data_IF_815955883474
#
_entry.id   IF_815955883474
#
_cell.length_a   1.000
_cell.length_b   1.000
_cell.length_c   1.000
_cell.angle_alpha   90.00
_cell.angle_beta   90.00
_cell.angle_gamma   90.00
#
_symmetry.space_group_name_H-M   'P 1'
#
loop_
_entity.id
_entity.type
_entity.pdbx_description
1 polymer ?
#
# COMPACT_ATOMS: atom_id res chain seq x y z
N UNK A 1 33.28 72.24 -9.21
CA UNK A 1 34.77 71.90 -8.89
C UNK A 1 34.58 70.14 -9.45
N UNK A 2 35.78 70.40 -10.52
CA UNK A 2 36.71 70.70 -10.94
C UNK A 2 36.44 69.98 -12.73
N UNK A 3 37.12 70.62 -13.88
CA UNK A 3 38.01 70.44 -15.00
C UNK A 3 38.77 69.27 -14.98
N UNK A 4 38.77 68.89 -16.40
CA UNK A 4 38.95 69.13 -17.69
C UNK A 4 39.59 68.61 -18.47
N UNK A 5 39.50 68.85 -19.84
CA UNK A 5 40.88 68.35 -21.10
C UNK A 5 40.71 66.71 -21.54
N UNK A 6 40.14 66.61 -22.62
CA UNK A 6 40.49 66.70 -23.53
C UNK A 6 41.96 65.60 -24.37
N UNK A 7 41.56 64.46 -25.14
CA UNK A 7 42.44 64.03 -26.44
C UNK A 7 43.33 63.04 -26.80
N UNK A 8 43.23 62.54 -27.90
CA UNK A 8 43.91 61.92 -28.71
C UNK A 8 44.30 60.31 -28.22
N UNK A 9 43.57 59.67 -29.46
CA UNK A 9 43.93 59.03 -30.31
C UNK A 9 45.21 58.03 -30.17
N UNK A 10 45.02 56.70 -30.73
CA UNK A 10 46.23 56.12 -31.09
C UNK A 10 45.27 54.56 -31.48
N UNK A 11 45.13 54.05 -32.97
CA UNK A 11 45.15 52.79 -33.56
C UNK A 11 46.54 52.65 -33.47
N UNK A 12 46.94 51.21 -33.52
CA UNK A 12 48.29 50.54 -33.73
C UNK A 12 47.86 48.94 -34.21
N UNK A 13 46.95 47.81 -34.80
CA UNK A 13 48.18 47.31 -35.89
C UNK A 13 49.02 46.38 -35.57
N UNK A 14 49.06 45.25 -35.28
CA UNK A 14 49.50 44.43 -36.12
C UNK A 14 50.65 43.33 -35.63
N UNK A 15 51.11 41.95 -36.05
CA UNK A 15 50.70 41.00 -37.10
C UNK A 15 50.78 39.50 -36.40
N UNK A 16 50.27 38.40 -36.70
CA UNK A 16 50.40 37.60 -37.70
C UNK A 16 50.84 36.70 -36.86
N UNK A 17 50.81 35.14 -37.30
CA UNK A 17 50.82 34.46 -38.15
C UNK A 17 50.86 33.24 -37.18
N UNK A 18 50.12 32.01 -37.28
CA UNK A 18 50.20 30.80 -38.18
C UNK A 18 49.39 29.39 -36.95
N UNK A 19 48.60 28.74 -37.59
CA UNK A 19 48.42 27.65 -38.71
C UNK A 19 49.35 26.30 -37.59
N UNK A 20 48.18 25.09 -37.54
CA UNK A 20 48.23 24.12 -37.44
C UNK A 20 48.82 23.02 -36.44
N UNK A 21 48.58 22.32 -35.65
CA UNK A 21 48.71 20.56 -35.64
C UNK A 21 47.91 20.09 -34.31
N UNK A 22 47.52 19.38 -34.02
CA UNK A 22 47.26 18.20 -33.20
C UNK A 22 47.83 17.96 -32.35
N UNK A 23 47.39 17.84 -30.96
CA UNK A 23 47.45 16.84 -29.55
C UNK A 23 46.57 16.53 -28.97
N UNK A 24 46.49 15.32 -28.32
CA UNK A 24 46.06 15.05 -27.58
C UNK A 24 46.10 15.30 -25.93
N UNK A 25 44.66 15.66 -25.50
CA UNK A 25 44.81 16.39 -24.34
C UNK A 25 44.20 14.80 -23.47
N UNK A 26 44.98 14.32 -22.47
CA UNK A 26 44.86 13.23 -21.39
C UNK A 26 43.87 13.99 -20.19
N UNK A 27 42.66 13.97 -19.90
CA UNK A 27 42.07 14.07 -18.74
C UNK A 27 42.32 13.26 -17.80
N UNK A 28 42.62 13.01 -16.41
CA UNK A 28 42.88 11.88 -15.64
C UNK A 28 41.36 11.96 -14.70
N UNK A 29 41.37 10.58 -14.31
CA UNK A 29 40.90 10.06 -13.15
C UNK A 29 39.57 10.98 -12.83
N UNK A 30 38.35 10.43 -13.25
CA UNK A 30 37.41 10.65 -11.64
C UNK A 30 35.92 9.58 -12.39
N UNK A 31 36.56 8.38 -11.35
CA UNK A 31 35.50 7.45 -11.33
C UNK A 31 33.76 7.81 -11.33
N UNK A 32 32.95 7.33 -12.17
CA UNK A 32 31.68 6.70 -11.55
C UNK A 32 30.96 6.28 -12.32
N UNK A 33 31.13 5.20 -12.98
CA UNK A 33 30.20 3.78 -13.67
C UNK A 33 29.31 3.31 -12.28
N UNK A 34 27.62 4.79 -12.68
CA UNK A 34 26.36 4.29 -12.58
C UNK A 34 26.06 3.37 -13.42
N UNK A 35 26.05 2.34 -13.78
CA UNK A 35 25.43 1.33 -14.54
C UNK A 35 24.66 0.63 -13.65
N UNK A 36 23.43 0.88 -14.33
CA UNK A 36 22.30 -0.51 -14.16
C UNK A 36 22.41 -1.46 -13.33
N UNK A 37 22.54 -1.42 -11.58
CA UNK A 37 22.14 -2.44 -11.09
C UNK A 37 20.71 -3.10 -11.42
N UNK A 38 20.19 -3.61 -11.89
CA UNK A 38 19.46 -4.82 -11.96
C UNK A 38 19.38 -5.72 -11.27
N UNK A 39 19.35 -5.45 -10.22
CA UNK A 39 19.33 -6.87 -9.07
C UNK A 39 18.81 -8.32 -9.82
N UNK A 40 20.22 -8.54 -10.18
CA UNK A 40 20.17 -10.42 -10.68
C UNK A 40 19.88 -10.81 -9.44
N UNK A 41 18.93 -11.89 -9.34
CA UNK A 41 18.79 -12.62 -7.95
C UNK A 41 19.58 -14.11 -8.40
N UNK A 42 20.52 -14.53 -8.08
CA UNK A 42 20.97 -15.60 -8.74
C UNK A 42 20.48 -16.49 -7.63
N UNK A 43 19.72 -18.03 -7.95
CA UNK A 43 19.10 -18.93 -7.22
C UNK A 43 19.72 -19.95 -7.31
N UNK A 44 20.54 -19.76 -7.21
CA UNK A 44 21.10 -22.06 -6.67
C UNK A 44 21.44 -21.94 -5.80
N UNK A 45 20.67 -22.98 -4.77
CA UNK A 45 20.27 -23.37 -3.98
C UNK A 45 18.91 -24.26 -3.55
N UNK A 46 19.25 -25.27 -3.96
CA UNK A 46 18.19 -26.40 -3.13
C UNK A 46 18.12 -26.88 -1.72
N UNK A 47 16.71 -26.20 -1.41
CA UNK A 47 15.78 -26.99 -0.01
C UNK A 47 14.37 -26.18 -0.38
N UNK A 48 13.64 -27.25 -0.27
CA UNK A 48 12.50 -27.60 0.51
C UNK A 48 12.19 -28.70 0.89
N UNK A 49 11.01 -28.63 1.55
CA UNK A 49 10.72 -27.84 2.66
C UNK A 49 10.74 -27.98 3.90
N UNK A 50 9.89 -26.65 4.95
CA UNK A 50 10.14 -26.69 6.42
C UNK A 50 11.18 -26.47 6.94
N UNK A 51 11.20 -25.14 7.60
CA UNK A 51 11.64 -24.98 8.88
C UNK A 51 11.07 -23.06 8.80
N UNK A 52 10.42 -22.15 9.50
CA UNK A 52 10.51 -21.24 9.74
C UNK A 52 11.64 -20.91 10.99
N UNK A 53 12.97 -20.81 10.89
CA UNK A 53 14.41 -20.71 11.06
C UNK A 53 14.77 -19.27 10.61
N UNK A 54 14.26 -17.68 11.14
CA UNK A 54 14.74 -16.69 9.73
C UNK A 54 13.89 -15.17 10.42
N UNK A 55 13.69 -15.10 11.15
CA UNK A 55 13.50 -14.01 12.05
C UNK A 55 14.38 -12.91 11.86
N UNK A 56 15.98 -13.37 11.95
CA UNK A 56 17.14 -12.42 11.68
C UNK A 56 17.71 -12.10 10.77
N UNK A 57 16.82 -12.19 9.65
CA UNK A 57 16.95 -11.17 8.35
C UNK A 57 16.15 -10.75 7.63
N UNK A 58 15.47 -9.47 8.31
CA UNK A 58 14.56 -8.47 8.21
C UNK A 58 14.98 -7.29 8.29
N UNK A 59 15.92 -7.21 8.57
CA UNK A 59 16.47 -5.75 8.86
C UNK A 59 17.22 -4.80 8.50
N UNK A 60 17.76 -5.77 6.87
CA UNK A 60 18.96 -4.69 5.53
C UNK A 60 18.39 -4.92 4.44
N UNK A 61 16.93 -5.36 4.25
CA UNK A 61 16.78 -4.96 2.97
C UNK A 61 14.98 -4.11 3.19
N UNK A 62 14.85 -2.81 2.85
CA UNK A 62 13.42 -2.29 2.68
C UNK A 62 13.03 -3.27 1.75
N UNK A 63 11.78 -3.78 1.70
CA UNK A 63 10.97 -4.25 1.13
C UNK A 63 10.72 -3.53 -0.03
N UNK A 64 11.19 -3.50 -1.06
CA UNK A 64 10.73 -3.07 -2.42
C UNK A 64 9.03 -2.97 -2.06
N UNK A 65 8.44 -2.06 -2.72
CA UNK A 65 7.20 -1.92 -3.20
C UNK A 65 6.71 -3.59 -3.58
N UNK A 66 5.91 -4.26 -2.97
CA UNK A 66 5.34 -6.07 -2.94
C UNK A 66 5.13 -5.80 -4.68
N UNK A 67 6.17 -6.61 -5.26
CA UNK A 67 6.18 -6.62 -7.32
C UNK A 67 4.80 -7.78 -7.53
N UNK A 68 4.56 -8.53 -6.82
CA UNK A 68 3.17 -9.03 -6.84
C UNK A 68 1.97 -8.69 -5.57
N UNK A 69 0.54 -8.71 -5.61
CA UNK A 69 -0.20 -8.66 -5.10
C UNK A 69 -0.90 -10.01 -4.91
N UNK A 70 -1.26 -10.75 -4.15
CA UNK A 70 -1.97 -12.12 -4.19
C UNK A 70 -3.56 -12.03 -3.39
N UNK A 71 -4.77 -11.72 -4.02
CA UNK A 71 -5.51 -11.98 -3.10
C UNK A 71 -5.84 -12.84 -1.64
N UNK A 72 -6.24 -13.02 -0.65
CA UNK A 72 -5.76 -13.96 0.56
C UNK A 72 -6.66 -14.44 0.34
N UNK A 73 -8.08 -14.50 -0.45
CA UNK A 73 -9.10 -15.57 -1.04
C UNK A 73 -10.17 -15.32 -0.32
N UNK A 74 -10.61 -14.16 0.20
CA UNK A 74 -12.26 -14.08 0.41
C UNK A 74 -13.06 -14.06 -0.57
N UNK A 75 -12.91 -13.31 -1.86
CA UNK A 75 -13.32 -14.59 -3.03
C UNK A 75 -13.35 -15.65 -3.26
N UNK A 76 -12.45 -16.42 -3.12
CA UNK A 76 -12.16 -17.88 -3.20
C UNK A 76 -12.33 -18.71 -2.11
N UNK A 77 -13.15 -17.90 -1.68
CA UNK A 77 -13.81 -18.92 0.01
C UNK A 77 -12.46 -19.36 0.76
N UNK A 78 -11.33 -19.23 0.57
CA UNK A 78 -10.03 -19.68 1.31
C UNK A 78 -10.51 -19.59 2.73
N UNK A 79 -10.92 -17.96 3.20
CA UNK A 79 -10.92 -17.76 4.44
C UNK A 79 -12.36 -18.23 4.99
N UNK A 80 -11.91 -18.93 6.54
CA UNK A 80 -13.24 -19.20 6.98
C UNK A 80 -13.85 -18.21 7.37
N UNK A 81 -15.22 -18.33 7.98
CA UNK A 81 -16.24 -17.52 8.09
C UNK A 81 -15.99 -16.76 9.86
N UNK A 82 -15.27 -18.01 10.42
CA UNK A 82 -15.29 -17.66 11.95
C UNK A 82 -13.70 -16.62 12.03
N UNK A 83 -12.88 -16.45 11.30
CA UNK A 83 -11.50 -15.71 11.23
C UNK A 83 -12.69 -14.18 11.22
N UNK A 84 -13.62 -13.48 10.62
CA UNK A 84 -14.33 -12.51 10.02
C UNK A 84 -15.43 -12.28 11.49
N UNK A 85 -14.82 -11.12 12.34
CA UNK A 85 -15.90 -10.88 12.98
C UNK A 85 -16.13 -9.21 13.34
N UNK A 86 -17.11 -8.81 13.39
CA UNK A 86 -17.45 -7.61 13.60
C UNK A 86 -18.09 -6.98 15.00
N UNK A 87 -18.43 -5.68 15.51
CA UNK A 87 -18.66 -5.23 16.82
C UNK A 87 -20.15 -5.49 16.86
N UNK A 88 -20.08 -6.34 17.80
CA UNK A 88 -21.58 -6.64 18.11
C UNK A 88 -22.52 -7.62 17.46
N UNK A 89 -21.20 -8.73 17.67
CA UNK A 89 -21.94 -9.81 16.71
C UNK A 89 -23.08 -10.79 16.99
N UNK A 90 -23.48 -11.01 18.31
CA UNK A 90 -24.92 -11.19 18.86
C UNK A 90 -25.74 -10.44 18.58
N UNK A 91 -25.99 -8.90 17.91
CA UNK A 91 -27.00 -8.47 17.28
C UNK A 91 -28.00 -8.33 16.24
N UNK A 92 -26.93 -9.42 15.69
CA UNK A 92 -27.15 -9.57 14.36
C UNK A 92 -28.14 -11.24 14.57
N UNK A 93 -29.18 -10.38 14.53
CA UNK A 93 -30.33 -11.17 14.60
C UNK A 93 -31.55 -11.25 13.88
N UNK A 94 -32.58 -11.83 13.20
CA UNK A 94 -34.05 -11.44 12.52
C UNK A 94 -33.68 -11.21 10.62
N UNK A 95 -34.16 -9.88 10.38
CA UNK A 95 -33.34 -9.79 9.13
C UNK A 95 -32.03 -9.63 8.69
N UNK A 96 -30.77 -9.29 9.95
CA UNK A 96 -29.27 -9.18 10.20
C UNK A 96 -28.95 -10.26 9.82
N UNK A 97 -29.12 -11.03 10.17
CA UNK A 97 -28.80 -12.47 9.67
C UNK A 97 -28.25 -12.47 8.27
N UNK A 98 -28.67 -12.46 7.44
CA UNK A 98 -28.43 -12.68 6.41
C UNK A 98 -27.15 -11.64 5.92
N UNK A 99 -27.07 -10.52 6.94
CA UNK A 99 -25.76 -9.74 6.69
C UNK A 99 -24.28 -9.85 7.52
N UNK A 100 -24.13 -11.06 7.84
CA UNK A 100 -23.12 -11.52 8.78
C UNK A 100 -21.59 -11.06 8.38
N UNK A 101 -20.85 -10.67 9.41
CA UNK A 101 -20.05 -9.91 8.63
C UNK A 101 -18.84 -11.19 7.58
N UNK A 102 -19.23 -12.57 7.76
CA UNK A 102 -18.63 -13.64 7.00
C UNK A 102 -19.05 -13.35 5.67
N UNK A 103 -20.32 -12.55 5.22
CA UNK A 103 -20.33 -12.25 3.62
C UNK A 103 -19.55 -10.83 2.97
N UNK A 104 -19.05 -10.26 3.86
CA UNK A 104 -18.17 -9.22 3.60
C UNK A 104 -16.89 -9.64 2.56
N UNK A 105 -17.33 -10.80 1.73
CA UNK A 105 -16.26 -11.00 0.15
C UNK A 105 -16.31 -10.15 -0.84
N UNK A 106 -15.59 -9.97 -1.41
CA UNK A 106 -15.27 -9.33 -2.83
C UNK A 106 -16.19 -10.31 -3.76
N UNK A 107 -17.25 -9.32 -4.67
CA UNK A 107 -17.70 -9.81 -5.39
C UNK A 107 -18.97 -11.09 -4.91
N UNK A 108 -19.26 -10.94 -3.68
CA UNK A 108 -19.76 -12.10 -2.74
C UNK A 108 -21.54 -11.51 -3.92
N UNK A 109 -22.14 -12.51 -4.49
CA UNK A 109 -23.49 -11.54 -4.92
C UNK A 109 -24.94 -12.85 -4.14
N UNK A 110 -25.84 -12.75 -4.39
CA UNK A 110 -26.96 -12.73 -3.42
C UNK A 110 -27.51 -12.25 -2.48
N UNK A 111 -28.33 -13.32 -1.68
CA UNK A 111 -29.42 -12.55 -0.67
C UNK A 111 -28.09 -12.53 0.72
N UNK A 112 -27.77 -11.15 1.34
CA UNK A 112 -27.20 -11.02 2.20
C UNK A 112 -25.65 -10.84 1.43
N UNK A 113 -25.45 -10.40 0.12
CA UNK A 113 -24.50 -10.06 -0.21
C UNK A 113 -23.01 -9.32 0.59
N UNK A 114 -23.21 -8.46 1.63
CA UNK A 114 -22.15 -7.83 1.94
C UNK A 114 -22.15 -7.84 3.59
N UNK A 115 -21.06 -7.31 4.64
CA UNK A 115 -21.37 -7.44 6.15
C UNK A 115 -22.39 -5.50 5.94
N UNK A 116 -22.86 -5.93 6.73
CA UNK A 116 -24.17 -4.58 6.97
C UNK A 116 -24.45 -4.33 8.70
N UNK A 117 -23.40 -2.81 8.68
CA UNK A 117 -23.71 -2.47 10.13
C UNK A 117 -25.46 -2.53 10.60
N UNK A 118 -25.55 -3.21 11.66
CA UNK A 118 -26.74 -2.46 12.33
C UNK A 118 -27.03 -1.49 13.06
N UNK A 119 -25.86 -0.81 13.49
CA UNK A 119 -25.61 1.11 13.96
C UNK A 119 -24.87 1.31 12.96
N UNK A 120 -25.18 2.64 12.77
CA UNK A 120 -24.28 3.61 12.05
C UNK A 120 -23.78 4.36 13.06
N UNK A 121 -22.72 4.12 13.45
CA UNK A 121 -21.56 5.01 14.27
C UNK A 121 -20.35 4.82 13.80
N UNK A 122 -19.34 5.48 14.44
CA UNK A 122 -17.69 5.23 14.34
C UNK A 122 -17.37 4.73 15.09
N UNK A 123 -17.62 4.11 16.05
CA UNK A 123 -17.52 2.91 16.67
C UNK A 123 -17.37 1.58 15.93
N UNK A 124 -18.10 1.27 14.92
CA UNK A 124 -18.61 -0.25 14.56
C UNK A 124 -17.29 -0.12 13.64
N UNK A 125 -16.34 -1.33 13.45
CA UNK A 125 -15.12 -1.92 12.83
C UNK A 125 -16.12 -3.24 12.61
N UNK A 126 -15.20 -4.01 12.13
CA UNK A 126 -14.83 -5.48 11.20
C UNK A 126 -13.53 -5.40 11.20
N UNK A 127 -13.09 -6.86 11.95
CA UNK A 127 -11.72 -7.73 11.97
C UNK A 127 -12.00 -8.51 11.37
N UNK A 128 -10.53 -9.23 11.12
CA UNK A 128 -9.94 -9.91 10.12
C UNK A 128 -8.90 -10.37 10.80
N UNK A 129 -9.24 -11.86 11.43
CA UNK A 129 -8.03 -12.58 11.63
C UNK A 129 -7.44 -13.78 10.40
N UNK A 130 -6.14 -13.18 10.23
CA UNK A 130 -5.55 -14.00 9.31
C UNK A 130 -4.59 -15.77 9.42
N UNK A 131 -5.13 -15.99 11.18
CA UNK A 131 -4.19 -16.33 11.73
C UNK A 131 -2.74 -16.61 12.45
N UNK A 132 -2.16 -16.28 10.87
CA UNK A 132 -0.65 -16.17 11.43
C UNK A 132 -0.16 -14.87 10.68
N UNK A 133 0.75 -14.64 11.40
CA UNK A 133 1.31 -13.05 10.87
C UNK A 133 1.70 -12.81 9.49
N UNK A 134 0.80 -12.40 8.57
CA UNK A 134 1.08 -12.38 7.27
C UNK A 134 1.43 -10.48 6.64
N UNK A 135 1.76 -10.08 5.47
CA UNK A 135 2.13 -9.13 4.95
C UNK A 135 1.23 -8.49 4.10
N UNK A 136 0.63 -7.35 4.37
CA UNK A 136 -1.00 -6.84 3.50
C UNK A 136 -0.34 -5.46 2.94
N UNK A 137 -0.63 -6.08 1.86
CA UNK A 137 -0.21 -5.01 0.90
C UNK A 137 -1.09 -4.00 0.48
N UNK A 138 -2.48 -4.46 0.26
CA UNK A 138 -3.79 -3.72 -0.53
C UNK A 138 -5.11 -4.40 0.24
N UNK A 139 -6.13 -3.46 0.31
CA UNK A 139 -7.27 -3.94 0.59
C UNK A 139 -8.24 -3.58 -0.40
N UNK A 140 -9.05 -4.24 -1.00
CA UNK A 140 -10.19 -3.90 -1.95
C UNK A 140 -11.40 -4.05 -1.21
N UNK A 141 -12.02 -2.79 -1.54
CA UNK A 141 -13.71 -2.42 -0.42
C UNK A 141 -14.44 -1.98 -1.95
N UNK A 142 -15.48 -2.67 -1.67
CA UNK A 142 -16.51 -2.69 -2.71
C UNK A 142 -18.34 -2.61 -1.67
N UNK A 143 -18.83 -1.77 -2.40
CA UNK A 143 -20.10 -1.38 -1.50
C UNK A 143 -21.52 -2.78 -1.56
N UNK A 144 -22.38 -2.58 -1.15
CA UNK A 144 -23.50 -3.71 -0.90
C UNK A 144 -24.19 -3.63 -2.89
N UNK A 145 -24.63 -5.18 -2.74
CA UNK A 145 -24.98 -5.52 -4.14
C UNK A 145 -26.43 -5.30 -4.34
N UNK A 146 -27.22 -4.84 -3.28
CA UNK A 146 -28.51 -5.11 -3.37
C UNK A 146 -29.63 -3.51 -2.73
N UNK A 147 -28.44 -2.76 -2.56
CA UNK A 147 -28.67 -1.63 -2.63
C UNK A 147 -27.93 -0.54 -2.53
N UNK A 148 -28.18 0.72 -2.39
CA UNK A 148 -26.99 1.82 -2.93
C UNK A 148 -26.80 2.13 -1.31
N UNK A 149 -25.89 1.31 -0.90
CA UNK A 149 -25.51 1.61 0.25
C UNK A 149 -23.57 1.23 0.75
N UNK A 150 -22.91 2.14 0.83
CA UNK A 150 -21.76 1.81 1.01
C UNK A 150 -20.72 2.71 2.13
N UNK A 151 -19.39 2.22 2.68
CA UNK A 151 -18.01 3.41 3.10
C UNK A 151 -17.40 4.05 2.10
N UNK A 152 -17.52 5.26 2.39
CA UNK A 152 -16.86 6.41 1.70
C UNK A 152 -15.75 6.41 2.51
N UNK A 153 -15.33 6.51 3.74
CA UNK A 153 -13.88 6.68 4.15
C UNK A 153 -14.03 5.65 5.24
N UNK A 154 -12.66 4.84 5.51
CA UNK A 154 -12.16 4.29 6.26
C UNK A 154 -10.99 4.75 6.61
N UNK A 155 -10.57 4.04 7.95
CA UNK A 155 -9.55 3.85 8.80
C UNK A 155 -8.86 2.62 8.93
N UNK A 156 -7.49 2.46 8.79
CA UNK A 156 -7.29 0.78 9.10
C UNK A 156 -6.84 1.15 10.48
N UNK A 157 -6.79 -0.57 11.13
CA UNK A 157 -6.00 -0.70 12.67
C UNK A 157 -5.55 -1.80 12.40
N UNK A 158 -4.63 -2.28 12.57
CA UNK A 158 -3.56 -3.68 12.78
C UNK A 158 -2.82 -3.85 13.91
N UNK A 159 -2.71 -5.31 14.68
CA UNK A 159 -2.30 -5.92 15.25
C UNK A 159 -1.76 -7.41 15.08
N UNK A 160 -0.14 -7.33 15.37
CA UNK A 160 0.70 -8.45 15.14
C UNK A 160 0.64 -9.60 15.75
N UNK A 161 -0.02 -8.91 17.54
CA UNK A 161 0.07 -10.39 18.25
C UNK A 161 -1.19 -9.95 19.67
N UNK A 162 -1.93 -11.14 19.76
CA UNK A 162 -3.40 -10.84 20.38
C UNK A 162 -2.82 -9.79 21.91
N UNK A 163 -1.95 -10.05 22.48
CA UNK A 163 -1.49 -9.25 24.06
C UNK A 163 -1.13 -7.90 23.60
N UNK A 164 -1.01 -7.14 21.98
CA UNK A 164 -1.04 -5.88 21.78
C UNK A 164 -1.96 -5.20 21.61
N UNK A 165 -1.98 -3.61 21.68
CA UNK A 165 -2.58 -2.78 21.38
C UNK A 165 -2.45 -2.25 20.13
N UNK A 166 -3.66 -2.37 19.67
CA UNK A 166 -4.23 -1.77 18.22
C UNK A 166 -3.57 -0.29 17.65
N UNK A 167 -3.29 -0.96 17.00
CA UNK A 167 -2.09 0.42 15.90
C UNK A 167 -2.87 0.99 15.03
N UNK A 168 -3.08 2.32 14.88
CA UNK A 168 -3.61 2.96 13.53
C UNK A 168 -2.34 2.90 12.45
N UNK A 169 -3.01 2.91 11.88
CA UNK A 169 -2.03 3.04 10.12
C UNK A 169 -2.00 4.86 9.57
N UNK A 170 -0.48 4.36 9.88
CA UNK A 170 0.29 5.91 9.11
C UNK A 170 1.00 5.81 8.06
N UNK A 171 0.34 7.12 7.27
CA UNK A 171 1.07 7.46 6.31
C UNK A 171 2.39 7.70 5.90
N UNK A 172 3.22 7.71 5.17
CA UNK A 172 5.03 7.61 5.13
C UNK A 172 5.08 9.57 6.33
N UNK A 173 4.25 10.34 5.73
CA UNK A 173 4.37 11.47 6.54
C UNK A 173 3.57 11.34 8.08
N UNK A 174 3.55 10.28 8.94
CA UNK A 174 3.34 9.79 10.14
C UNK A 174 2.28 10.47 10.86
N UNK A 175 1.64 10.76 9.71
CA UNK A 175 -0.30 11.18 9.85
C UNK A 175 -1.27 9.68 10.15
N UNK A 176 -2.31 9.75 10.75
CA UNK A 176 -3.17 8.67 10.73
C UNK A 176 -3.85 8.58 9.06
N UNK A 177 -3.66 7.68 8.41
CA UNK A 177 -4.21 7.28 7.13
C UNK A 177 -5.37 7.05 6.78
N UNK A 178 -6.24 7.69 6.26
CA UNK A 178 -8.10 7.53 5.83
C UNK A 178 -7.92 7.33 4.68
N UNK A 179 -8.38 6.08 4.02
CA UNK A 179 -8.69 5.63 2.93
C UNK A 179 -10.30 5.95 2.29
N UNK A 180 -9.98 6.00 1.02
CA UNK A 180 -11.58 6.52 0.26
C UNK A 180 -11.95 5.08 -0.05
N UNK A 181 -12.90 5.10 0.03
CA UNK A 181 -13.49 3.91 -0.16
C UNK A 181 -14.32 3.61 -1.41
N UNK A 182 -15.39 3.67 -1.71
CA UNK A 182 -16.49 3.56 -3.01
C UNK A 182 -17.14 4.47 -3.56
N UNK A 183 -17.68 4.85 -4.11
CA UNK A 183 -18.35 5.69 -4.78
C UNK A 183 -19.78 5.43 -4.90
N UNK A 184 -19.93 3.96 -5.56
CA UNK A 184 -21.12 2.89 -6.14
C UNK A 184 -20.79 1.85 -5.29
N UNK A 185 -22.25 1.35 -5.52
CA UNK A 185 -22.73 -0.13 -4.98
C UNK A 185 -21.86 -1.19 -4.99
N UNK A 186 -21.43 -1.28 -6.89
CA UNK A 186 -20.59 -2.32 -7.45
C UNK A 186 -19.59 -2.26 -7.69
N UNK A 187 -19.07 -0.97 -7.90
CA UNK A 187 -17.10 -0.74 -7.91
C UNK A 187 -16.20 -0.86 -7.04
N UNK A 188 -15.30 -1.77 -7.22
CA UNK A 188 -14.33 -2.15 -6.55
C UNK A 188 -13.19 -1.02 -5.95
N UNK A 189 -12.90 -0.49 -5.12
CA UNK A 189 -11.75 0.34 -4.81
C UNK A 189 -10.50 -0.41 -4.79
N UNK A 190 -9.14 -0.73 -5.60
CA UNK A 190 -8.28 -0.82 -4.79
C UNK A 190 -7.49 0.36 -3.72
N UNK A 191 -6.94 0.01 -2.56
CA UNK A 191 -6.56 0.60 -1.70
C UNK A 191 -5.16 0.39 -1.49
N UNK A 192 -3.92 0.65 -2.18
CA UNK A 192 -2.86 -0.09 -1.81
C UNK A 192 -1.85 0.54 -0.54
N UNK A 193 -1.84 -0.01 0.46
CA UNK A 193 -0.86 -0.16 1.57
C UNK A 193 0.55 0.59 1.31
N UNK A 194 1.08 1.72 1.61
CA UNK A 194 2.36 1.67 1.31
C UNK A 194 2.88 2.70 2.75
N UNK A 195 3.87 2.14 3.51
CA UNK A 195 3.70 0.98 3.67
C UNK A 195 3.26 -0.29 3.97
N UNK A 196 3.23 -1.53 3.43
CA UNK A 196 2.86 -2.69 4.05
C UNK A 196 2.77 -2.81 5.21
N UNK A 197 1.38 -3.51 5.80
CA UNK A 197 0.77 -3.62 7.26
C UNK A 197 1.48 -4.89 7.40
N UNK A 198 2.26 -5.82 8.45
CA UNK A 198 2.78 -6.80 8.93
C UNK A 198 1.92 -6.86 10.11
N UNK A 199 1.30 -7.72 10.43
CA UNK A 199 -0.55 -8.18 10.53
C UNK A 199 -0.62 -9.23 10.78
N UNK A 200 -1.04 -9.83 12.13
CA UNK A 200 -2.15 -11.18 12.26
C UNK A 200 -3.58 -10.74 12.24
N UNK A 201 -3.96 -9.40 13.09
CA UNK A 201 -5.47 -8.80 12.58
C UNK A 201 -5.63 -7.72 12.34
N UNK A 202 -6.66 -7.31 11.71
CA UNK A 202 -6.72 -6.52 10.98
C UNK A 202 -8.34 -5.78 11.18
N UNK A 203 -8.44 -4.37 11.49
CA UNK A 203 -9.55 -3.85 11.92
C UNK A 203 -9.93 -2.38 10.83
N UNK A 204 -11.29 -2.83 9.77
CA UNK A 204 -11.76 -1.46 9.00
C UNK A 204 -12.56 -0.52 9.98
N UNK A 205 -12.16 0.08 10.10
CA UNK A 205 -13.28 1.81 11.04
C UNK A 205 -13.69 2.04 9.70
N UNK A 206 -15.00 1.59 9.46
CA UNK A 206 -15.65 3.28 8.44
C UNK A 206 -16.03 4.64 9.45
N UNK A 207 -15.61 5.69 8.90
CA UNK A 207 -15.50 6.68 9.11
C UNK A 207 -16.98 7.41 8.57
N UNK A 208 -16.66 7.27 7.34
CA UNK A 208 -18.12 7.71 6.52
C UNK A 208 -18.80 6.98 5.71
N UNK A 209 -19.89 6.84 5.33
CA UNK A 209 -20.60 6.30 4.89
C UNK A 209 -22.14 7.15 4.41
N UNK A 210 -22.76 6.11 3.04
CA UNK A 210 -23.57 6.58 2.39
C UNK A 210 -24.85 5.42 2.45
N UNK A 211 -26.04 6.29 3.30
CA UNK A 211 -27.71 5.22 3.98
C UNK A 211 -26.81 4.55 5.05
N UNK A 212 -25.92 3.59 4.53
CA UNK A 212 -25.72 2.55 5.69
C UNK A 212 -24.54 2.18 5.56
N UNK A 213 -23.31 1.71 6.73
CA UNK A 213 -22.74 1.07 6.46
C UNK A 213 -22.51 -0.16 6.24
N UNK A 214 -22.26 -0.67 4.58
CA UNK A 214 -22.23 -1.52 4.20
C UNK A 214 -20.56 -1.66 3.68
N UNK A 215 -20.12 -3.35 3.88
CA UNK A 215 -18.56 -3.63 2.86
C UNK A 215 -18.55 -4.86 2.50
N UNK A 216 -17.78 -5.13 1.67
CA UNK A 216 -17.34 -6.44 1.40
C UNK A 216 -15.98 -5.62 0.88
N UNK A 217 -14.60 -6.75 1.36
CA UNK A 217 -13.43 -6.71 0.97
C UNK A 217 -12.52 -7.67 0.61
N UNK A 218 -11.58 -7.36 0.13
CA UNK A 218 -10.50 -8.18 -0.08
C UNK A 218 -9.18 -7.84 0.41
N UNK A 219 -8.26 -8.61 1.05
CA UNK A 219 -7.07 -8.09 1.52
C UNK A 219 -6.28 -8.70 0.38
N UNK A 220 -5.17 -7.83 0.36
CA UNK A 220 -4.05 -8.16 -1.15
C UNK A 220 -2.90 -8.69 0.20
N UNK A 221 -2.23 -9.69 -0.14
CA UNK A 221 -1.15 -10.23 0.40
C UNK A 221 0.42 -9.62 -0.68
N UNK A 222 1.24 -9.07 -0.06
CA UNK A 222 2.87 -9.41 -0.45
C UNK A 222 2.95 -10.36 -1.18
N UNK A 223 3.79 -10.68 -1.91
CA UNK A 223 4.54 -12.36 -2.06
C UNK A 223 5.91 -11.63 -3.25
N UNK A 224 6.87 -12.09 -2.47
CA UNK A 224 8.00 -12.01 -3.51
C UNK A 224 8.11 -13.17 -4.75
N UNK A 225 8.77 -12.95 -5.44
CA UNK A 225 8.50 -14.04 -6.99
C UNK A 225 9.40 -14.89 -7.25
N UNK A 226 9.13 -15.92 -6.02
CA UNK A 226 10.01 -17.13 -6.38
C UNK A 226 9.26 -18.25 -5.99
N UNK A 227 8.88 -18.94 -7.21
CA UNK A 227 7.94 -19.90 -7.13
C UNK A 227 8.57 -20.99 -8.60
#
# INVERSE_FOLDING_TARGET
MAVGARCFSLVLLLLVTDGFISSHAQEADASEPWTSKSCKCDCDGVESPTEFSGIRSLVQGCIPECPYHRPYGFEAGSVNPEQITCFNQDQYTGWFSSWLPSKARLNSQGFGCAWLSKFQDNNQWLQIDLNEVMVVSGILSQGRCDADEWVTKYSVQYRSDEKLNWIYYKDQTGNNRVFYGNSDRSSSVQNLLRPAIIARYIRILPLGWHTRIALRLELLLCMNKCA
#
